data_IF_594088904737
#
_entry.id   IF_594088904737
#
_cell.length_a   1.000
_cell.length_b   1.000
_cell.length_c   1.000
_cell.angle_alpha   90.00
_cell.angle_beta   90.00
_cell.angle_gamma   90.00
#
_symmetry.space_group_name_H-M   'P 1'
#
loop_
_entity.id
_entity.type
_entity.pdbx_description
1 polymer ?
#
# COMPACT_ATOMS: atom_id res chain seq x y z
N UNK A 1 -7.82 19.43 -20.37
CA UNK A 1 -8.43 19.12 -19.20
C UNK A 1 -7.68 18.95 -18.28
N UNK A 2 -6.91 19.21 -17.42
CA UNK A 2 -6.02 18.74 -16.07
C UNK A 2 -7.30 17.55 -15.20
N UNK A 3 -6.90 16.01 -15.60
CA UNK A 3 -7.72 15.43 -14.54
C UNK A 3 -6.82 15.61 -13.94
N UNK A 4 -7.34 16.45 -12.98
CA UNK A 4 -6.38 16.13 -11.23
C UNK A 4 -6.33 15.30 -10.54
N UNK A 5 -5.28 14.48 -10.06
CA UNK A 5 -5.07 13.52 -9.82
C UNK A 5 -5.16 13.82 -8.10
N UNK A 6 -6.57 13.24 -7.71
CA UNK A 6 -6.71 13.02 -6.57
C UNK A 6 -6.54 11.84 -5.80
N UNK A 7 -5.17 11.69 -5.06
CA UNK A 7 -5.12 11.04 -4.36
C UNK A 7 -6.11 10.28 -3.33
N UNK A 8 -6.49 10.78 -2.69
CA UNK A 8 -7.33 10.71 -1.47
C UNK A 8 -8.80 9.86 -2.44
N UNK A 9 -9.04 10.42 -2.85
CA UNK A 9 -10.35 9.70 -4.18
C UNK A 9 -9.67 8.63 -4.46
N UNK A 10 -8.70 8.34 -5.19
CA UNK A 10 -8.43 7.21 -6.03
C UNK A 10 -7.98 6.06 -4.79
N UNK A 11 -7.61 6.53 -3.68
CA UNK A 11 -7.59 5.21 -2.15
C UNK A 11 -8.70 5.04 -1.85
N UNK A 12 -9.77 5.82 -2.12
CA UNK A 12 -11.56 5.44 -1.65
C UNK A 12 -12.03 4.76 -2.54
N UNK A 13 -11.61 5.12 -3.59
CA UNK A 13 -13.02 4.49 -4.30
C UNK A 13 -11.94 2.79 -4.78
N UNK A 14 -10.29 2.54 -4.34
CA UNK A 14 -9.80 1.25 -4.33
C UNK A 14 -9.78 0.36 -3.13
N UNK A 15 -10.27 1.12 -2.36
CA UNK A 15 -10.28 0.55 -0.88
C UNK A 15 -11.96 0.40 -0.56
N UNK A 16 -12.68 0.04 -1.30
CA UNK A 16 -13.96 -0.40 -0.76
C UNK A 16 -14.42 -0.95 0.13
N UNK A 17 -15.63 -0.91 1.09
CA UNK A 17 -15.84 -1.44 2.35
C UNK A 17 -15.86 -2.98 2.09
N UNK A 18 -16.09 -4.00 1.24
CA UNK A 18 -15.61 -5.07 0.97
C UNK A 18 -14.05 -5.21 0.98
N UNK A 19 -13.38 -4.62 0.81
CA UNK A 19 -11.70 -4.59 0.70
C UNK A 19 -11.32 -4.04 2.45
N UNK A 20 -11.99 -2.82 2.83
CA UNK A 20 -11.80 -3.19 4.05
C UNK A 20 -13.06 -4.10 5.33
N UNK A 21 -13.58 -4.90 4.93
CA UNK A 21 -13.78 -5.71 5.51
C UNK A 21 -13.15 -7.64 5.44
N UNK A 22 -12.69 -7.18 4.15
CA UNK A 22 -11.78 -8.53 3.54
C UNK A 22 -10.25 -8.36 4.78
N UNK A 23 -9.76 -6.68 5.07
CA UNK A 23 -9.11 -6.51 5.92
C UNK A 23 -9.02 -7.08 7.63
N UNK A 24 -10.54 -6.79 7.57
CA UNK A 24 -10.70 -7.48 9.30
C UNK A 24 -10.81 -9.26 9.44
N UNK A 25 -10.98 -10.23 8.48
CA UNK A 25 -11.84 -10.97 9.42
C UNK A 25 -11.30 -11.98 8.56
N UNK A 26 -10.13 -12.53 7.36
CA UNK A 26 -9.16 -13.33 7.29
C UNK A 26 -7.59 -12.81 6.82
N UNK A 27 -6.75 -13.13 7.66
CA UNK A 27 -5.18 -13.40 6.97
C UNK A 27 -4.92 -13.65 5.12
N UNK A 28 -4.65 -12.99 4.56
CA UNK A 28 -4.62 -13.26 3.15
C UNK A 28 -3.13 -12.58 2.15
N UNK A 29 -2.06 -13.31 1.66
CA UNK A 29 -1.13 -13.20 0.98
C UNK A 29 -1.65 -11.54 -0.07
N UNK A 30 -2.69 -12.66 -0.51
CA UNK A 30 -2.73 -11.79 -1.95
C UNK A 30 -3.57 -10.42 -1.87
N UNK A 31 -4.16 -10.17 -0.34
CA UNK A 31 -5.15 -8.53 -0.21
C UNK A 31 -3.79 -7.94 0.17
N UNK A 32 -2.61 -8.17 0.98
CA UNK A 32 -1.23 -7.72 1.30
C UNK A 32 -0.55 -6.94 -0.25
N UNK A 33 -0.58 -8.00 -1.10
CA UNK A 33 -0.02 -7.99 -1.86
C UNK A 33 -0.58 -6.92 -3.61
N UNK A 34 -2.19 -6.97 -3.18
CA UNK A 34 -2.88 -6.06 -4.24
C UNK A 34 -2.47 -5.02 -3.69
N UNK A 35 -2.69 -4.39 -2.26
CA UNK A 35 -2.60 -2.87 -1.84
C UNK A 35 -0.78 -2.75 -2.06
N UNK A 36 -0.17 -3.50 -2.07
CA UNK A 36 1.53 -3.10 -2.16
C UNK A 36 1.59 -2.47 -3.54
N UNK A 37 1.12 -3.52 -4.13
CA UNK A 37 1.06 -3.24 -5.75
C UNK A 37 -0.01 -1.85 -6.12
N UNK A 38 -0.81 -1.66 -5.47
CA UNK A 38 -1.36 -0.25 -5.74
C UNK A 38 -0.80 1.12 -4.97
N UNK A 39 -0.02 0.09 -3.96
CA UNK A 39 0.90 1.98 -3.50
C UNK A 39 1.49 2.20 -4.69
N UNK A 40 2.80 1.39 -5.17
CA UNK A 40 2.97 1.72 -6.32
C UNK A 40 2.82 2.60 -7.36
N UNK A 41 1.77 1.88 -7.88
CA UNK A 41 0.74 2.28 -9.00
C UNK A 41 0.53 3.96 -8.42
N UNK A 42 0.05 4.15 -7.68
CA UNK A 42 0.04 5.33 -7.24
C UNK A 42 1.30 6.52 -7.28
N UNK A 43 2.37 6.12 -7.03
CA UNK A 43 3.51 6.28 -6.32
C UNK A 43 3.97 6.71 -8.28
N UNK A 44 3.93 6.03 -8.98
CA UNK A 44 4.25 6.30 -10.24
C UNK A 44 3.48 6.93 -11.06
N UNK A 45 2.03 7.29 -10.97
CA UNK A 45 1.13 8.18 -11.48
C UNK A 45 1.78 9.60 -10.71
N UNK A 46 1.55 9.47 -9.51
CA UNK A 46 2.24 10.71 -9.05
C UNK A 46 3.23 11.43 -9.18
N UNK A 47 4.46 10.59 -9.65
CA UNK A 47 5.30 11.19 -10.28
C UNK A 47 5.89 11.62 -11.85
N UNK A 48 4.79 10.76 -12.62
CA UNK A 48 4.18 10.94 -13.83
C UNK A 48 3.96 12.30 -13.93
N UNK A 49 2.97 13.20 -12.88
CA UNK A 49 2.23 14.43 -12.87
C UNK A 49 2.78 15.25 -12.08
N UNK A 50 3.74 15.00 -11.42
CA UNK A 50 4.94 16.00 -10.58
C UNK A 50 5.97 15.48 -10.48
N UNK A 51 6.77 15.74 -11.66
CA UNK A 51 8.35 14.83 -11.63
C UNK A 51 9.29 15.59 -10.24
N UNK A 52 9.25 16.71 -9.70
CA UNK A 52 9.34 16.88 -8.62
C UNK A 52 9.68 16.88 -7.48
N UNK A 53 8.70 15.70 -7.33
CA UNK A 53 7.82 14.80 -6.17
C UNK A 53 9.04 13.45 -5.92
N UNK A 54 9.55 13.44 -7.00
CA UNK A 54 10.05 12.13 -7.13
C UNK A 54 11.26 11.60 -6.21
N UNK A 55 11.99 12.26 -5.31
CA UNK A 55 12.78 12.50 -4.67
C UNK A 55 12.50 11.95 -3.27
N UNK A 56 11.26 12.47 -2.77
CA UNK A 56 10.40 12.15 -1.52
C UNK A 56 9.47 10.98 -1.97
N UNK A 57 9.52 10.42 -3.44
CA UNK A 57 8.88 9.25 -3.32
C UNK A 57 9.38 8.01 -3.33
N UNK A 58 10.91 8.76 -3.60
CA UNK A 58 11.75 7.28 -3.84
C UNK A 58 12.19 6.56 -2.66
N UNK A 59 11.84 6.99 -1.59
CA UNK A 59 12.00 6.20 -0.21
C UNK A 59 10.66 5.72 0.32
N UNK A 60 9.73 5.81 -0.13
CA UNK A 60 8.64 4.84 -0.11
C UNK A 60 8.24 4.08 -1.36
N UNK A 61 8.93 4.55 -2.73
CA UNK A 61 8.22 3.05 -3.59
C UNK A 61 9.52 2.32 -2.60
N UNK A 62 10.90 2.43 -2.28
CA UNK A 62 11.69 1.16 -1.71
C UNK A 62 11.36 0.27 -0.43
N UNK A 63 10.61 0.91 0.19
CA UNK A 63 9.92 0.48 0.93
C UNK A 63 8.93 -0.65 1.02
N UNK A 64 7.75 0.04 0.16
CA UNK A 64 6.83 -0.81 -0.57
C UNK A 64 7.99 -2.51 -1.29
N UNK A 65 8.63 -2.12 -2.26
CA UNK A 65 9.53 -2.81 -3.24
C UNK A 65 10.16 -3.73 -2.08
N UNK A 66 10.63 -3.54 -0.98
CA UNK A 66 10.93 -4.34 0.34
C UNK A 66 9.99 -5.28 1.22
N UNK A 67 8.52 -4.77 1.26
CA UNK A 67 7.81 -5.62 1.52
C UNK A 67 7.19 -6.37 0.38
N UNK A 68 7.28 -5.80 -0.68
CA UNK A 68 6.58 -7.10 -1.61
C UNK A 68 7.54 -8.18 -1.67
N UNK A 69 9.08 -8.26 -1.63
CA UNK A 69 9.86 -9.35 -1.61
C UNK A 69 9.62 -9.73 -0.08
N UNK A 70 9.17 -9.33 0.95
CA UNK A 70 9.01 -9.88 2.09
C UNK A 70 7.78 -10.68 2.60
N UNK A 71 6.33 -10.32 1.77
CA UNK A 71 5.25 -10.62 1.69
C UNK A 71 5.67 -12.43 0.94
N UNK A 72 6.35 -12.18 -0.47
CA UNK A 72 6.25 -13.37 -1.28
C UNK A 72 7.11 -14.30 -0.41
N UNK A 73 8.46 -14.10 0.84
CA UNK A 73 9.29 -14.59 1.18
C UNK A 73 8.19 -15.73 2.58
N UNK A 74 7.48 -14.84 3.51
CA UNK A 74 6.81 -14.93 4.59
C UNK A 74 5.37 -15.41 4.86
N UNK A 75 4.65 -14.85 3.82
CA UNK A 75 3.35 -15.50 3.31
C UNK A 75 3.01 -16.37 2.42
N UNK A 76 3.39 -16.15 1.32
CA UNK A 76 3.17 -17.35 0.11
C UNK A 76 3.51 -18.44 0.17
N UNK A 77 4.31 -19.30 1.31
CA UNK A 77 5.28 -20.43 1.68
C UNK A 77 3.96 -21.20 2.37
N UNK A 78 3.52 -20.41 3.52
CA UNK A 78 2.38 -20.46 5.03
C UNK A 78 1.22 -20.81 4.58
N UNK A 79 0.79 -20.86 3.13
CA UNK A 79 -0.53 -20.86 2.77
C UNK A 79 -1.59 -21.75 3.13
N UNK A 80 -0.88 -22.98 4.34
CA UNK A 80 -1.85 -24.06 5.22
C UNK A 80 -2.25 -23.02 6.46
N UNK A 81 -3.61 -23.05 6.20
CA UNK A 81 -4.23 -22.20 7.37
C UNK A 81 -4.12 -22.55 8.48
N UNK A 82 -4.70 -22.20 9.64
CA UNK A 82 -4.23 -22.45 11.25
C UNK A 82 -2.63 -21.99 11.61
N UNK A 83 -1.83 -21.64 11.09
CA UNK A 83 -0.51 -21.09 11.45
C UNK A 83 -0.81 -20.07 12.20
N UNK A 84 -0.61 -19.71 13.30
CA UNK A 84 -0.25 -18.20 14.75
C UNK A 84 0.55 -17.83 14.37
N UNK A 85 1.20 -18.15 13.47
CA UNK A 85 3.08 -17.63 12.95
C UNK A 85 2.31 -16.89 11.70
N UNK A 86 1.81 -17.30 10.80
CA UNK A 86 0.87 -16.81 9.58
C UNK A 86 0.45 -15.86 9.97
N UNK A 87 -0.75 -15.85 11.32
CA UNK A 87 -1.36 -14.67 11.44
C UNK A 87 -0.59 -13.50 11.98
N UNK A 88 0.44 -13.83 12.58
CA UNK A 88 1.25 -12.70 13.23
C UNK A 88 1.37 -12.17 12.42
N UNK A 89 2.85 -12.86 11.42
CA UNK A 89 3.37 -12.18 10.14
C UNK A 89 2.31 -11.24 9.38
N UNK A 90 0.93 -11.58 9.11
CA UNK A 90 0.33 -11.15 8.26
C UNK A 90 -0.05 -9.75 9.01
N UNK A 91 -0.04 -9.87 10.34
CA UNK A 91 -0.48 -8.52 11.11
C UNK A 91 0.67 -7.34 11.12
N UNK A 92 1.64 -8.02 11.17
CA UNK A 92 2.63 -7.09 11.35
C UNK A 92 2.85 -6.75 9.63
N UNK A 93 2.82 -7.10 8.50
CA UNK A 93 2.86 -7.03 7.33
C UNK A 93 1.85 -5.90 6.57
N UNK A 94 0.71 -6.19 7.59
CA UNK A 94 -0.55 -5.30 6.95
C UNK A 94 -0.50 -3.43 8.13
N UNK A 95 0.12 -3.95 8.86
CA UNK A 95 0.54 -2.27 10.00
C UNK A 95 1.72 -1.90 8.83
N UNK A 96 2.87 -2.44 8.47
CA UNK A 96 3.78 -2.02 7.61
C UNK A 96 2.93 -1.28 6.25
N UNK A 97 1.93 -2.11 4.91
CA UNK A 97 1.31 -1.37 4.68
C UNK A 97 0.67 -0.20 5.00
N UNK A 98 -0.54 0.07 6.54
CA UNK A 98 -0.97 1.36 6.42
C UNK A 98 -0.30 2.13 6.74
N UNK A 99 0.79 2.15 7.44
CA UNK A 99 1.85 2.86 7.57
C UNK A 99 2.24 3.63 6.51
N UNK A 100 2.89 2.91 5.36
CA UNK A 100 2.91 3.10 3.97
C UNK A 100 1.97 4.30 3.21
N UNK A 101 0.62 3.65 3.23
CA UNK A 101 -0.58 4.18 2.81
C UNK A 101 -0.32 5.71 3.81
N UNK A 102 -0.18 5.93 4.85
CA UNK A 102 -0.52 7.45 5.83
C UNK A 102 0.31 7.71 5.40
N UNK A 103 1.75 7.47 5.22
CA UNK A 103 3.25 8.22 4.47
C UNK A 103 2.50 8.47 3.36
N UNK A 104 2.43 8.14 2.49
CA UNK A 104 2.04 8.69 1.05
C UNK A 104 1.08 9.84 1.06
N UNK A 105 -0.09 9.87 1.66
CA UNK A 105 -1.14 10.83 1.61
C UNK A 105 -0.83 11.77 3.03
N UNK A 106 0.46 11.67 3.70
CA UNK A 106 1.00 12.98 4.46
C UNK A 106 1.79 13.73 3.58
N UNK A 107 2.47 12.96 2.55
CA UNK A 107 3.44 13.81 1.60
C UNK A 107 2.77 14.32 0.04
N UNK A 108 1.40 13.94 0.36
CA UNK A 108 0.37 14.68 -0.83
C UNK A 108 -0.13 15.61 -0.38
N UNK A 109 -0.88 15.73 1.20
CA UNK A 109 -1.39 16.36 1.66
C UNK A 109 -0.64 18.38 2.42
N UNK A 110 0.74 17.44 1.99
CA UNK A 110 1.88 18.54 2.53
C UNK A 110 1.97 19.30 1.36
N UNK A 111 2.32 18.66 -0.11
CA UNK A 111 2.37 19.43 -1.22
C UNK A 111 1.33 19.88 -1.76
N UNK A 112 0.06 20.08 -0.95
CA UNK A 112 -1.48 20.37 -1.52
C UNK A 112 -1.53 21.48 -0.23
N UNK A 113 -0.72 21.72 0.33
CA UNK A 113 -1.30 22.49 1.56
C UNK A 113 -0.68 24.34 0.78
N UNK A 114 -1.59 24.60 0.16
CA UNK A 114 -1.72 25.64 -0.72
C UNK A 114 -2.90 26.62 -0.47
#
# INVERSE_FOLDING_TARGET
MNKRFDLVSEFNLHLDDDYKESMKITPSYYILEGYASKLLELIKQWEQLEPDTAEELYSLERKIKLLQVDLSGHLKHDLKKENKQYRTNWLILKDNVQAMKHELLNLWKEKNKD
#
